data_IF_086424428010
#
_entry.id   IF_086424428010
#
_cell.length_a   1.000
_cell.length_b   1.000
_cell.length_c   1.000
_cell.angle_alpha   90.00
_cell.angle_beta   90.00
_cell.angle_gamma   90.00
#
_symmetry.space_group_name_H-M   'P 1'
#
loop_
_entity.id
_entity.type
_entity.pdbx_description
1 polymer ?
#
# COMPACT_ATOMS: atom_id res chain seq x y z
N UNK A 1 37.28 -25.80 17.76
CA UNK A 1 36.57 -24.75 19.01
C UNK A 1 36.45 -23.87 18.35
N UNK A 2 35.93 -23.63 17.74
CA UNK A 2 35.70 -21.63 16.94
C UNK A 2 34.52 -21.30 18.46
N UNK A 3 35.56 -20.76 18.86
CA UNK A 3 34.71 -19.36 20.13
C UNK A 3 34.29 -18.48 19.24
N UNK A 4 33.09 -18.79 19.69
CA UNK A 4 31.87 -17.85 18.60
C UNK A 4 32.02 -16.24 19.29
N UNK A 5 33.32 -15.50 19.03
CA UNK A 5 33.28 -14.21 19.06
C UNK A 5 32.28 -13.51 19.04
N UNK A 6 31.67 -12.88 20.03
CA UNK A 6 30.49 -11.84 19.87
C UNK A 6 31.00 -10.71 20.15
N UNK A 7 31.33 -9.92 18.95
CA UNK A 7 31.58 -8.15 19.34
C UNK A 7 30.52 -7.95 18.50
N UNK A 8 29.61 -7.14 19.26
CA UNK A 8 29.09 -6.01 18.90
C UNK A 8 28.17 -5.93 20.09
N UNK A 9 27.53 -5.92 21.42
CA UNK A 9 26.36 -5.56 22.36
C UNK A 9 27.00 -3.98 22.09
N UNK A 10 27.70 -3.12 21.50
CA UNK A 10 27.93 -2.12 21.17
C UNK A 10 26.40 -0.98 20.36
N UNK A 11 25.66 -0.54 21.92
CA UNK A 11 24.48 0.59 21.52
C UNK A 11 23.40 0.21 20.98
N UNK A 12 22.73 -0.90 20.89
CA UNK A 12 21.66 -0.34 20.52
C UNK A 12 20.67 0.54 21.06
N UNK A 13 20.75 1.84 20.13
CA UNK A 13 20.35 3.08 20.93
C UNK A 13 19.21 3.11 21.65
N UNK A 14 19.19 3.92 22.24
CA UNK A 14 17.89 3.68 23.74
C UNK A 14 16.48 4.21 22.89
N UNK A 15 16.63 4.21 21.83
CA UNK A 15 15.42 4.74 20.65
C UNK A 15 14.97 2.96 20.13
N UNK A 16 15.84 2.47 19.62
CA UNK A 16 15.69 1.12 19.29
C UNK A 16 15.09 0.19 20.29
N UNK A 17 16.34 0.28 21.44
CA UNK A 17 15.51 -0.41 22.66
C UNK A 17 14.38 -0.46 23.24
N UNK A 18 13.75 1.10 23.41
CA UNK A 18 12.26 1.22 23.67
C UNK A 18 11.54 1.00 22.19
N UNK A 19 11.98 0.58 21.32
CA UNK A 19 10.83 0.73 19.79
C UNK A 19 10.74 -1.17 19.65
N UNK A 20 11.94 -1.69 20.10
CA UNK A 20 11.55 -3.11 20.68
C UNK A 20 10.77 -3.60 21.62
N UNK A 21 10.81 -2.85 22.94
CA UNK A 21 9.70 -3.22 23.78
C UNK A 21 8.31 -3.00 23.60
N UNK A 22 8.21 -1.95 22.94
CA UNK A 22 6.58 -1.10 22.48
C UNK A 22 6.43 -1.91 21.33
N UNK A 23 6.97 -2.72 20.43
CA UNK A 23 6.58 -3.84 19.89
C UNK A 23 6.16 -5.53 19.86
N UNK A 24 6.92 -5.71 21.14
CA UNK A 24 6.35 -6.67 22.49
C UNK A 24 5.48 -6.61 22.90
N UNK A 25 5.60 -5.46 23.55
CA UNK A 25 3.90 -5.11 24.54
C UNK A 25 2.81 -5.18 23.67
N UNK A 26 2.96 -4.24 22.42
CA UNK A 26 1.71 -4.53 21.38
C UNK A 26 1.24 -5.86 21.14
N UNK A 27 2.27 -7.06 20.31
CA UNK A 27 2.15 -7.99 20.08
C UNK A 27 1.04 -8.88 21.07
N UNK A 28 1.25 -8.48 22.35
CA UNK A 28 1.15 -8.81 23.76
C UNK A 28 -0.20 -8.55 23.92
N UNK A 29 -0.30 -7.08 23.51
CA UNK A 29 -1.83 -6.48 23.94
C UNK A 29 -2.88 -6.86 22.82
N UNK A 30 -2.41 -6.81 21.34
CA UNK A 30 -2.74 -7.28 20.74
C UNK A 30 -3.75 -9.38 20.34
N UNK A 31 -2.37 -9.56 21.44
CA UNK A 31 -2.66 -11.65 21.37
C UNK A 31 -4.13 -11.92 22.71
N UNK A 32 -4.45 -10.68 23.17
CA UNK A 32 -6.09 -10.72 24.28
C UNK A 32 -6.85 -10.06 23.55
N UNK A 33 -6.66 -10.56 22.59
CA UNK A 33 -8.20 -10.05 21.44
C UNK A 33 -8.26 -11.21 20.58
N UNK A 34 -9.57 -12.06 20.07
CA UNK A 34 -9.73 -12.73 19.14
C UNK A 34 -9.51 -12.14 17.56
N UNK A 35 -8.34 -12.03 17.38
CA UNK A 35 -8.18 -11.69 16.05
C UNK A 35 -7.13 -12.97 15.24
N UNK A 36 -7.37 -12.73 14.09
CA UNK A 36 -6.54 -13.59 13.07
C UNK A 36 -5.00 -13.39 13.38
N UNK A 37 -4.54 -14.20 13.46
CA UNK A 37 -2.85 -14.35 13.96
C UNK A 37 -2.32 -14.37 12.54
N UNK A 38 -2.56 -14.24 11.07
CA UNK A 38 -1.58 -14.05 10.32
C UNK A 38 -1.73 -13.00 10.48
N UNK A 39 -2.33 -11.80 10.88
CA UNK A 39 -1.99 -10.37 10.29
C UNK A 39 -1.31 -9.94 11.43
N UNK A 40 -1.10 -10.87 12.52
CA UNK A 40 -0.69 -10.04 13.76
C UNK A 40 0.91 -9.71 13.28
N UNK A 41 1.54 -10.15 12.84
CA UNK A 41 3.07 -10.04 12.21
C UNK A 41 2.94 -8.26 11.39
N UNK A 42 2.37 -8.18 10.41
CA UNK A 42 2.28 -7.21 9.76
C UNK A 42 1.42 -6.10 10.20
N UNK A 43 0.77 -6.29 11.44
CA UNK A 43 0.28 -5.54 12.10
C UNK A 43 1.57 -4.59 12.65
N UNK A 44 2.00 -5.44 13.75
CA UNK A 44 3.32 -5.30 14.18
C UNK A 44 4.32 -4.40 13.35
N UNK A 45 4.67 -5.21 12.31
CA UNK A 45 5.85 -4.58 11.40
C UNK A 45 5.17 -3.12 10.82
N UNK A 46 3.65 -2.77 10.86
CA UNK A 46 3.08 -1.47 10.49
C UNK A 46 3.33 -0.56 11.10
N UNK A 47 3.12 -0.95 12.67
CA UNK A 47 3.80 -0.24 13.92
C UNK A 47 5.14 0.22 14.02
N UNK A 48 5.65 -0.74 13.93
CA UNK A 48 7.12 -0.45 13.53
C UNK A 48 8.01 0.13 13.24
N UNK A 49 7.10 0.22 11.95
CA UNK A 49 7.74 0.91 10.60
C UNK A 49 7.24 2.41 11.00
N UNK A 50 6.16 2.89 11.82
CA UNK A 50 5.03 3.66 11.96
C UNK A 50 6.10 4.55 13.11
N UNK A 51 6.82 3.88 14.10
CA UNK A 51 7.87 4.41 15.27
C UNK A 51 8.62 4.87 14.95
N UNK A 52 9.57 4.30 13.42
CA UNK A 52 10.83 4.53 13.12
C UNK A 52 10.55 6.22 12.20
N UNK A 53 9.25 6.03 11.36
CA UNK A 53 9.73 7.55 10.80
C UNK A 53 8.62 8.76 11.69
N UNK A 54 8.10 8.53 12.88
CA UNK A 54 7.93 9.52 13.65
C UNK A 54 9.10 9.82 14.78
N UNK A 55 9.06 10.98 15.09
CA UNK A 55 9.97 11.51 16.00
C UNK A 55 9.79 11.31 17.56
N UNK A 56 8.29 11.40 17.92
CA UNK A 56 7.36 10.97 18.54
C UNK A 56 6.38 9.82 19.75
N UNK A 57 6.69 9.39 20.23
CA UNK A 57 5.78 8.13 20.22
C UNK A 57 3.99 8.69 20.30
N UNK A 58 3.37 7.88 19.75
CA UNK A 58 1.63 8.91 20.16
C UNK A 58 1.45 8.01 21.66
N UNK A 59 0.99 9.11 22.53
CA UNK A 59 0.15 9.06 23.79
C UNK A 59 -0.62 7.70 23.92
N UNK A 60 -1.11 7.31 23.33
CA UNK A 60 -2.02 6.03 23.44
C UNK A 60 -1.66 5.25 22.06
N UNK A 61 -0.72 4.60 22.15
CA UNK A 61 -0.10 3.11 21.45
C UNK A 61 -1.15 2.12 20.67
N UNK A 62 -1.47 1.65 21.92
CA UNK A 62 -2.58 1.03 22.06
C UNK A 62 -3.85 0.63 20.92
N UNK A 63 -4.18 2.14 20.88
CA UNK A 63 -5.02 2.34 19.42
C UNK A 63 -4.50 2.42 18.44
N UNK A 64 -3.04 2.85 18.16
CA UNK A 64 -2.59 2.75 16.82
C UNK A 64 -2.34 1.48 16.42
N UNK A 65 -2.42 0.27 17.36
CA UNK A 65 -1.80 -1.15 16.83
C UNK A 65 -3.35 -1.82 16.43
N UNK A 66 -4.87 -1.29 17.39
CA UNK A 66 -5.78 -1.78 16.62
C UNK A 66 -5.92 -1.16 15.00
N UNK A 67 -5.35 0.46 14.89
CA UNK A 67 -6.10 0.76 13.61
C UNK A 67 -4.86 0.36 13.04
N UNK A 68 -3.71 -0.41 13.31
CA UNK A 68 -3.03 -0.82 11.96
C UNK A 68 -3.68 -2.45 11.63
N UNK A 69 -4.00 -2.89 12.88
CA UNK A 69 -4.95 -4.07 12.32
C UNK A 69 -6.07 -3.87 11.43
N UNK A 70 -6.68 -2.95 11.45
CA UNK A 70 -7.57 -2.38 10.70
C UNK A 70 -7.21 -1.97 9.28
N UNK A 71 -5.72 -1.46 9.12
CA UNK A 71 -5.72 -1.17 7.94
C UNK A 71 -5.34 -2.86 7.20
N UNK A 72 -4.68 -3.56 8.23
CA UNK A 72 -3.50 -5.02 7.22
C UNK A 72 -4.86 -5.61 6.85
N UNK A 73 -6.02 -5.66 7.45
CA UNK A 73 -7.20 -6.74 7.00
C UNK A 73 -8.32 -5.94 6.53
N UNK A 74 -7.95 -5.07 5.70
CA UNK A 74 -8.80 -4.22 4.70
C UNK A 74 -7.56 -3.94 3.57
N UNK A 75 -6.90 -5.00 2.82
CA UNK A 75 -5.76 -5.34 1.48
C UNK A 75 -7.41 -5.25 0.65
N UNK A 76 -7.16 -4.67 -0.38
CA UNK A 76 -7.81 -5.04 -1.89
C UNK A 76 -8.36 -6.44 -1.74
N UNK A 77 -7.03 -7.73 -1.57
CA UNK A 77 -7.71 -9.04 -1.74
C UNK A 77 -8.51 -9.68 -0.24
N UNK A 78 -9.02 -8.64 0.26
CA UNK A 78 -9.17 -9.14 1.61
C UNK A 78 -11.22 -9.02 1.46
N UNK A 79 -10.99 -8.61 -0.37
CA UNK A 79 -12.26 -8.52 -0.99
C UNK A 79 -13.40 -10.18 -0.97
N UNK A 80 -14.73 -9.34 -0.12
CA UNK A 80 -15.62 -8.54 0.34
C UNK A 80 -15.13 -8.76 1.94
N UNK A 81 -14.97 -7.58 2.33
CA UNK A 81 -14.26 -7.22 3.54
C UNK A 81 -15.15 -5.98 4.13
N UNK A 82 -16.65 -6.70 4.36
CA UNK A 82 -17.97 -6.01 4.96
C UNK A 82 -18.22 -5.68 6.14
N UNK A 83 -17.29 -5.79 7.36
CA UNK A 83 -17.27 -5.64 8.80
C UNK A 83 -17.42 -4.00 8.55
N UNK A 84 -18.25 -3.92 9.75
CA UNK A 84 -18.93 -2.69 9.77
C UNK A 84 -17.58 -1.48 10.98
N UNK A 85 -17.22 -0.72 11.07
CA UNK A 85 -16.58 0.05 11.48
C UNK A 85 -17.25 -0.16 13.33
N UNK A 86 -18.21 0.52 13.35
CA UNK A 86 -18.43 -0.29 14.53
C UNK A 86 -18.65 -1.09 15.11
N UNK A 87 -19.17 -2.50 14.55
CA UNK A 87 -18.76 -3.91 15.12
C UNK A 87 -17.37 -4.27 15.04
N UNK A 88 -16.40 -3.63 14.44
CA UNK A 88 -15.01 -3.52 14.43
C UNK A 88 -14.39 -2.99 15.72
N UNK A 89 -14.78 -1.72 16.14
CA UNK A 89 -14.04 -1.04 17.51
C UNK A 89 -14.96 -1.89 17.90
N UNK A 90 -16.16 -2.27 18.79
CA UNK A 90 -16.72 -2.91 19.63
C UNK A 90 -15.94 -4.26 20.08
N UNK A 91 -15.17 -5.00 19.54
CA UNK A 91 -14.31 -5.97 20.04
C UNK A 91 -13.17 -5.39 20.75
N UNK A 92 -13.00 -4.60 20.70
CA UNK A 92 -11.52 -3.83 21.26
C UNK A 92 -12.20 -2.86 22.04
N UNK A 93 -13.32 -2.44 22.80
CA UNK A 93 -14.08 -1.33 23.36
C UNK A 93 -13.34 -0.04 22.86
N UNK A 94 -13.08 -0.06 21.63
CA UNK A 94 -12.65 1.83 20.87
C UNK A 94 -14.12 2.28 20.39
N UNK A 95 -13.60 3.75 20.20
CA UNK A 95 -14.52 4.81 20.36
C UNK A 95 -14.15 4.99 18.13
N UNK A 96 -15.17 4.60 17.61
CA UNK A 96 -14.85 4.94 16.15
C UNK A 96 -14.18 6.08 15.55
N UNK A 97 -14.34 7.41 16.00
CA UNK A 97 -13.57 8.55 15.98
C UNK A 97 -12.13 8.16 16.40
N UNK A 98 -11.83 7.51 17.57
CA UNK A 98 -10.42 7.38 17.91
C UNK A 98 -9.40 6.31 16.55
N UNK A 99 -10.46 5.07 16.47
CA UNK A 99 -9.75 4.57 15.03
C UNK A 99 -9.81 5.45 13.98
N UNK A 100 -10.75 6.48 13.48
CA UNK A 100 -10.54 7.12 12.21
C UNK A 100 -9.26 7.75 12.99
N UNK A 101 -9.30 8.64 13.23
CA UNK A 101 -8.19 9.56 13.79
C UNK A 101 -6.57 8.71 13.90
N UNK A 102 -6.84 7.58 14.13
CA UNK A 102 -5.49 6.66 13.97
C UNK A 102 -5.14 6.08 12.31
N UNK A 103 -5.78 5.47 12.04
CA UNK A 103 -6.07 4.96 10.94
C UNK A 103 -5.57 6.43 9.86
N UNK A 104 -6.26 7.32 9.60
CA UNK A 104 -5.55 8.39 8.76
C UNK A 104 -4.43 8.65 9.42
N UNK A 105 -3.68 8.88 10.51
CA UNK A 105 -2.39 9.29 11.02
C UNK A 105 -1.52 8.18 10.44
N UNK A 106 -1.68 7.23 10.54
CA UNK A 106 -0.75 5.80 9.81
C UNK A 106 -0.87 6.05 8.32
N UNK A 107 -2.04 5.88 7.27
CA UNK A 107 -2.45 6.12 6.24
C UNK A 107 -1.48 7.33 5.79
N UNK A 108 -1.81 8.32 6.28
CA UNK A 108 -1.24 10.20 5.63
C UNK A 108 0.41 9.74 6.00
N UNK A 109 1.05 9.08 6.91
CA UNK A 109 2.29 8.99 7.06
C UNK A 109 3.18 8.17 6.34
N UNK A 110 2.13 7.47 5.63
CA UNK A 110 2.27 6.13 4.58
C UNK A 110 2.63 7.08 3.13
N UNK A 111 1.46 7.26 3.01
CA UNK A 111 0.66 8.01 1.35
C UNK A 111 -0.37 7.01 0.88
N UNK A 112 -0.58 5.75 2.00
CA UNK A 112 -1.60 4.55 1.61
C UNK A 112 -2.33 5.22 0.67
N UNK A 113 -2.73 4.27 -0.73
CA UNK A 113 -3.93 4.91 -1.51
C UNK A 113 -5.22 4.26 -1.02
N UNK A 114 -5.85 4.94 -0.52
CA UNK A 114 -7.48 4.92 0.21
C UNK A 114 -8.47 4.34 -0.96
N UNK A 115 -9.29 3.24 -1.17
CA UNK A 115 -10.22 2.71 -2.03
C UNK A 115 -11.13 2.69 -1.65
N UNK A 116 -12.64 2.82 -2.31
CA UNK A 116 -14.05 2.62 -0.99
C UNK A 116 -14.32 1.42 -2.28
N UNK A 117 -15.63 0.42 -2.10
CA UNK A 117 -15.94 -0.70 -2.90
C UNK A 117 -17.31 0.41 -3.02
N UNK A 118 -18.13 -0.25 -3.93
CA UNK A 118 -19.78 0.39 -3.41
C UNK A 118 -20.50 0.59 -2.79
N UNK A 119 -20.14 -0.15 -1.60
CA UNK A 119 -21.11 -0.23 -0.48
C UNK A 119 -19.94 1.07 0.49
N UNK A 120 -18.63 1.55 0.31
CA UNK A 120 -18.02 2.41 0.86
C UNK A 120 -17.05 1.82 1.79
N UNK A 121 -16.94 0.55 2.05
CA UNK A 121 -15.89 0.00 2.93
C UNK A 121 -14.63 0.72 2.04
N UNK A 122 -13.52 0.74 3.19
CA UNK A 122 -12.34 1.19 2.52
C UNK A 122 -11.03 0.01 2.44
N UNK A 123 -10.46 0.33 1.83
CA UNK A 123 -9.11 -0.76 1.52
C UNK A 123 -8.41 0.22 1.44
N UNK A 124 -6.75 -0.35 1.39
CA UNK A 124 -5.82 0.24 2.09
C UNK A 124 -4.64 -0.60 0.74
N UNK A 125 -4.09 0.21 0.10
CA UNK A 125 -3.02 -0.47 -0.90
C UNK A 125 -1.60 0.57 -0.27
N UNK A 126 -0.32 0.17 0.12
CA UNK A 126 1.18 0.79 0.49
C UNK A 126 1.64 0.94 -0.71
N UNK A 127 1.86 1.71 -0.99
CA UNK A 127 2.49 2.45 -2.54
C UNK A 127 3.79 1.70 -2.88
N UNK A 128 4.62 1.44 -1.78
CA UNK A 128 5.91 1.27 -2.06
C UNK A 128 6.32 -0.27 -1.31
N UNK A 129 5.06 -1.07 -0.94
CA UNK A 129 5.58 -2.26 -0.35
C UNK A 129 4.52 -3.15 -0.75
N UNK A 130 3.23 -2.36 -1.56
CA UNK A 130 2.35 -3.69 -1.96
C UNK A 130 2.53 -4.32 -3.31
N UNK A 131 2.95 -5.80 -3.05
CA UNK A 131 3.34 -6.77 -4.24
C UNK A 131 2.79 -6.19 -5.70
N UNK A 132 0.97 -6.51 -5.23
CA UNK A 132 0.11 -6.36 -6.23
C UNK A 132 0.50 -4.86 -7.42
N UNK A 133 0.82 -3.42 -6.30
CA UNK A 133 0.76 -2.17 -7.16
C UNK A 133 2.01 -2.03 -7.62
N UNK A 134 3.17 -2.75 -7.44
CA UNK A 134 4.33 -3.30 -8.06
C UNK A 134 4.37 -4.02 -9.37
N UNK A 135 3.55 -4.95 -9.50
CA UNK A 135 3.01 -5.97 -10.06
C UNK A 135 2.42 -5.02 -11.31
N UNK A 136 1.14 -4.31 -11.14
CA UNK A 136 0.45 -3.18 -11.87
C UNK A 136 1.60 -2.36 -12.30
N UNK A 137 2.43 -1.70 -12.00
CA UNK A 137 3.28 -0.64 -12.13
C UNK A 137 3.99 -0.94 -13.17
N UNK A 138 4.27 -2.61 -13.59
CA UNK A 138 5.68 -3.01 -14.17
C UNK A 138 4.77 -3.16 -15.54
N UNK A 139 3.71 -3.82 -15.37
CA UNK A 139 2.78 -4.13 -16.60
C UNK A 139 2.38 -3.17 -17.63
N UNK A 140 1.97 -2.24 -16.57
CA UNK A 140 1.39 -0.72 -17.28
C UNK A 140 2.77 0.03 -17.71
N UNK A 141 3.98 -0.04 -17.39
CA UNK A 141 4.97 0.81 -17.95
C UNK A 141 5.69 -0.47 -19.08
N UNK A 142 5.29 -1.52 -19.32
CA UNK A 142 6.10 -2.26 -20.38
C UNK A 142 5.14 -1.85 -21.80
N UNK A 143 3.83 -1.91 -21.32
CA UNK A 143 2.58 -2.05 -22.55
C UNK A 143 2.60 -0.51 -22.77
N UNK A 144 2.82 0.79 -22.03
CA UNK A 144 3.27 2.09 -22.61
C UNK A 144 4.20 2.46 -23.49
N UNK A 145 5.45 1.59 -23.02
CA UNK A 145 6.82 1.96 -23.62
C UNK A 145 6.35 1.14 -25.22
N UNK A 146 5.76 -0.41 -25.20
CA UNK A 146 5.89 -1.21 -26.25
C UNK A 146 4.64 0.27 -27.23
N UNK A 147 3.32 0.05 -26.49
CA UNK A 147 2.83 1.57 -27.34
C UNK A 147 3.31 2.91 -28.10
N UNK A 148 4.03 2.94 -27.20
CA UNK A 148 5.25 3.97 -27.79
C UNK A 148 6.09 3.91 -28.53
N UNK A 149 6.55 3.16 -28.31
CA UNK A 149 7.44 2.69 -30.00
C UNK A 149 6.89 2.22 -31.02
N UNK A 150 5.74 1.77 -30.95
CA UNK A 150 5.04 1.38 -32.17
C UNK A 150 4.47 3.38 -32.72
N UNK A 151 3.93 4.32 -31.76
CA UNK A 151 3.67 5.63 -32.46
C UNK A 151 4.76 5.82 -33.06
N UNK A 152 6.26 6.35 -32.56
CA UNK A 152 7.35 6.48 -33.60
C UNK A 152 7.69 5.76 -34.32
N UNK A 153 7.37 4.57 -34.47
CA UNK A 153 7.40 4.00 -35.72
C UNK A 153 6.60 3.58 -36.72
N UNK A 154 5.51 3.86 -36.63
CA UNK A 154 3.91 3.81 -37.27
C UNK A 154 3.32 5.04 -37.49
N UNK A 155 3.78 5.93 -36.78
CA UNK A 155 2.80 7.63 -36.26
C UNK A 155 1.33 7.07 -36.05
N UNK A 156 0.99 5.42 -35.63
CA UNK A 156 0.05 5.19 -35.20
C UNK A 156 -0.22 6.32 -33.23
N UNK A 157 -1.46 6.87 -33.39
CA UNK A 157 -1.68 7.47 -32.14
C UNK A 157 -2.04 6.58 -31.12
N UNK A 158 -2.25 7.12 -29.94
CA UNK A 158 -1.92 6.31 -29.04
C UNK A 158 -3.11 6.94 -27.77
N UNK A 159 -3.93 6.32 -27.91
CA UNK A 159 -5.56 5.84 -26.40
C UNK A 159 -4.90 6.13 -25.67
N UNK A 160 -5.14 6.50 -24.60
CA UNK A 160 -5.00 6.10 -23.16
C UNK A 160 -6.21 5.34 -22.62
N UNK A 161 -7.13 5.82 -23.08
CA UNK A 161 -8.16 5.26 -22.62
C UNK A 161 -8.69 4.10 -22.46
N UNK A 162 -8.32 3.88 -24.18
CA UNK A 162 -8.08 2.47 -24.84
C UNK A 162 -7.24 1.78 -24.42
N UNK A 163 -5.81 2.09 -23.72
CA UNK A 163 -5.08 1.45 -23.55
C UNK A 163 -5.40 1.20 -21.93
N UNK A 164 -5.66 2.11 -21.47
CA UNK A 164 -6.20 1.75 -19.84
C UNK A 164 -7.01 0.62 -19.76
N UNK A 165 -8.49 0.60 -20.33
CA UNK A 165 -8.88 -0.32 -20.43
C UNK A 165 -8.41 -1.72 -20.84
N UNK A 166 -7.77 -1.50 -21.69
CA UNK A 166 -6.65 -2.84 -22.19
C UNK A 166 -6.33 -3.29 -20.69
N UNK A 167 -5.11 -2.40 -20.06
CA UNK A 167 -4.68 -3.03 -18.74
C UNK A 167 -5.11 -3.36 -17.72
N UNK A 168 -6.83 -2.26 -17.49
CA UNK A 168 -7.12 -3.41 -16.55
C UNK A 168 -7.40 -4.19 -16.84
N UNK A 169 -7.87 -4.77 -17.41
CA UNK A 169 -8.58 -6.17 -18.28
C UNK A 169 -7.10 -7.26 -18.20
N UNK A 170 -6.20 -7.05 -18.41
CA UNK A 170 -4.64 -7.79 -18.58
C UNK A 170 -4.79 -7.82 -16.42
N UNK A 171 -4.66 -6.77 -16.11
CA UNK A 171 -4.18 -6.89 -14.76
C UNK A 171 -5.15 -7.76 -13.72
N UNK A 172 -6.25 -7.85 -14.55
CA UNK A 172 -7.48 -8.89 -13.44
C UNK A 172 -7.26 -10.27 -13.38
N UNK A 173 -7.42 -10.35 -15.18
CA UNK A 173 -8.00 -11.52 -15.95
C UNK A 173 -6.77 -12.38 -16.24
N UNK A 174 -5.61 -11.90 -16.78
CA UNK A 174 -4.30 -12.57 -17.09
C UNK A 174 -3.17 -12.32 -15.75
N UNK A 175 -3.32 -11.65 -15.14
CA UNK A 175 -2.30 -11.53 -14.03
C UNK A 175 -2.79 -12.00 -12.84
N UNK A 176 -4.12 -11.72 -12.57
CA UNK A 176 -4.56 -12.01 -11.16
C UNK A 176 -4.10 -10.83 -10.45
N UNK A 177 -4.08 -9.88 -10.39
CA UNK A 177 -3.04 -8.94 -9.43
C UNK A 177 -3.76 -7.59 -9.02
N UNK A 178 -4.87 -7.93 -8.70
CA UNK A 178 -6.31 -7.36 -8.38
C UNK A 178 -7.28 -7.76 -8.41
N UNK A 179 -8.25 -8.13 -7.23
CA UNK A 179 -9.50 -8.09 -7.32
C UNK A 179 -10.22 -7.89 -8.36
N UNK A 180 -11.54 -8.56 -9.26
CA UNK A 180 -12.35 -8.34 -10.29
C UNK A 180 -13.59 -7.26 -9.50
N UNK A 181 -13.87 -7.46 -8.28
CA UNK A 181 -14.97 -6.62 -7.81
C UNK A 181 -14.50 -5.14 -7.56
N UNK A 182 -12.82 -5.01 -7.65
CA UNK A 182 -13.11 -3.62 -7.32
C UNK A 182 -12.20 -3.21 -8.76
N UNK A 183 -12.83 -3.21 -9.76
CA UNK A 183 -12.50 -3.14 -11.04
C UNK A 183 -12.38 -1.32 -11.12
N UNK A 184 -13.12 -0.42 -11.28
CA UNK A 184 -13.85 1.08 -11.22
C UNK A 184 -12.27 1.58 -10.21
N UNK A 185 -12.33 0.51 -8.83
CA UNK A 185 -11.20 1.29 -8.36
C UNK A 185 -9.96 1.04 -8.88
N UNK A 186 -9.22 0.04 -9.71
CA UNK A 186 -8.46 -0.26 -10.42
C UNK A 186 -8.12 0.68 -11.77
N UNK A 187 -9.34 0.75 -12.35
CA UNK A 187 -9.48 1.78 -13.64
C UNK A 187 -8.86 2.97 -13.22
N UNK A 188 -9.43 3.64 -12.01
CA UNK A 188 -8.84 5.20 -11.10
C UNK A 188 -6.97 4.90 -11.25
N UNK A 189 -6.89 4.06 -10.25
CA UNK A 189 -5.34 3.95 -10.35
C UNK A 189 -4.50 3.80 -11.88
N UNK A 190 -4.81 2.62 -12.72
CA UNK A 190 -3.89 2.26 -13.69
C UNK A 190 -3.93 3.85 -14.53
N UNK A 191 -5.53 4.39 -14.59
CA UNK A 191 -5.46 5.73 -15.84
C UNK A 191 -4.15 7.28 -15.12
N UNK A 192 -4.21 7.12 -13.73
CA UNK A 192 -3.36 7.66 -13.17
C UNK A 192 -1.69 7.33 -12.98
N UNK A 193 -1.58 5.98 -13.39
CA UNK A 193 -0.36 5.41 -14.03
C UNK A 193 0.21 5.67 -15.15
N UNK A 194 -1.13 5.56 -16.15
CA UNK A 194 -0.63 5.77 -17.71
C UNK A 194 -0.75 7.44 -18.18
N UNK A 195 -1.00 8.36 -17.26
CA UNK A 195 -1.13 9.42 -17.18
C UNK A 195 0.58 10.18 -17.05
N UNK A 196 1.05 9.61 -16.18
CA UNK A 196 2.16 9.40 -15.56
C UNK A 196 3.17 8.93 -16.31
N UNK A 197 3.20 8.01 -17.12
CA UNK A 197 4.08 7.58 -17.51
C UNK A 197 4.25 8.09 -19.42
N UNK A 198 2.91 8.73 -19.79
CA UNK A 198 2.86 9.49 -21.27
C UNK A 198 3.49 10.73 -20.99
N UNK A 199 3.55 11.74 -19.99
CA UNK A 199 3.89 12.90 -19.68
C UNK A 199 5.15 12.93 -19.12
N UNK A 200 5.89 11.63 -19.00
CA UNK A 200 7.82 11.29 -19.59
C UNK A 200 8.05 11.30 -20.61
N UNK A 201 7.20 10.17 -21.48
CA UNK A 201 7.38 10.37 -22.73
C UNK A 201 7.24 11.34 -24.14
N UNK A 202 6.13 12.56 -23.58
CA UNK A 202 6.28 13.40 -24.47
C UNK A 202 7.24 14.46 -24.59
N UNK A 203 7.95 14.55 -23.33
CA UNK A 203 9.40 14.93 -23.15
C UNK A 203 10.42 14.51 -24.37
N UNK A 204 10.27 12.92 -24.30
CA UNK A 204 11.13 12.24 -25.54
C UNK A 204 10.30 12.99 -26.84
N UNK A 205 9.04 12.69 -26.99
CA UNK A 205 8.91 13.24 -28.74
C UNK A 205 8.98 14.58 -28.84
N UNK A 206 9.30 15.83 -28.12
CA UNK A 206 9.30 16.84 -28.05
C UNK A 206 11.43 16.83 -28.38
N UNK A 207 11.89 15.92 -28.13
CA UNK A 207 13.42 16.07 -28.45
C UNK A 207 13.83 15.25 -29.44
N UNK A 208 12.84 14.22 -29.93
CA UNK A 208 12.85 13.65 -31.11
C UNK A 208 12.42 14.83 -32.24
N UNK A 209 11.46 15.26 -32.55
CA UNK A 209 11.04 16.44 -33.23
C UNK A 209 12.06 17.58 -33.13
N UNK A 210 12.75 18.16 -32.21
CA UNK A 210 13.67 19.32 -32.06
C UNK A 210 15.00 18.86 -32.68
N UNK A 211 15.79 17.59 -32.29
CA UNK A 211 16.75 17.54 -32.62
C UNK A 211 16.84 16.57 -33.87
N UNK A 212 15.80 15.83 -34.73
CA UNK A 212 15.95 14.94 -35.53
C UNK A 212 14.77 14.78 -36.47
N UNK A 213 14.07 16.10 -36.93
CA UNK A 213 13.35 16.89 -37.48
C UNK A 213 14.09 18.02 -38.22
#
# INVERSE_FOLDING_TARGET
MLELYTPDYELLNTKDRITIDLIKDGEEFLKQFDIDQDFLLDTVSLIYRYLRIKDKVPHNLYKFYIAAYYIVTRHPFAFPAHQTKKDFCSKFNLEISSLEYCVDKIASSFGYIKILDDMNFPYFIDPKRDLSLEIIKNIVKSKIEAAMMKFLLYSRPVNSQILTEELVSDIVFEHKAFPEELFRQLYDIVSKLVEAEFTEHNQYVMLQQKYFI
#
